data_IF_908046298726
#
_entry.id   IF_908046298726
#
_cell.length_a   1.000
_cell.length_b   1.000
_cell.length_c   1.000
_cell.angle_alpha   90.00
_cell.angle_beta   90.00
_cell.angle_gamma   90.00
#
_symmetry.space_group_name_H-M   'P 1'
#
loop_
_entity.id
_entity.type
_entity.pdbx_description
1 polymer ?
#
# COMPACT_ATOMS: atom_id res chain seq x y z
N UNK A 1 17.84 -4.03 22.50
CA UNK A 1 18.26 -3.01 21.51
C UNK A 1 17.87 -1.88 21.31
N UNK A 2 18.02 -0.77 20.95
CA UNK A 2 18.34 0.62 20.67
C UNK A 2 17.30 0.55 19.34
N UNK A 3 16.78 1.85 19.25
CA UNK A 3 15.88 1.54 18.58
C UNK A 3 17.08 1.96 16.70
N UNK A 4 17.74 2.21 16.94
CA UNK A 4 18.67 2.65 15.90
C UNK A 4 18.97 1.04 15.09
N UNK A 5 19.65 0.08 16.10
CA UNK A 5 19.43 -1.05 15.96
C UNK A 5 18.73 -2.02 15.43
N UNK A 6 17.26 -1.83 16.31
CA UNK A 6 16.27 -2.68 15.34
C UNK A 6 16.09 -1.89 13.92
N UNK A 7 16.23 -0.58 13.55
CA UNK A 7 15.92 -0.06 12.27
C UNK A 7 16.85 -0.40 11.13
N UNK A 8 18.23 -0.69 11.77
CA UNK A 8 19.61 -1.58 11.03
C UNK A 8 18.85 -2.58 10.44
N UNK A 9 18.70 -3.57 11.23
CA UNK A 9 18.55 -5.37 10.92
C UNK A 9 16.76 -5.43 10.64
N UNK A 10 16.18 -4.40 10.54
CA UNK A 10 14.93 -4.73 10.07
C UNK A 10 15.31 -3.65 8.32
N UNK A 11 15.98 -3.53 8.73
CA UNK A 11 16.29 -2.48 7.18
C UNK A 11 15.30 -0.95 6.97
N UNK A 12 14.97 -0.61 7.82
CA UNK A 12 14.10 0.36 7.83
C UNK A 12 14.71 1.72 8.20
N UNK A 13 14.28 2.81 8.40
CA UNK A 13 14.63 3.80 8.84
C UNK A 13 13.79 3.74 10.61
N UNK A 14 14.81 4.88 11.34
CA UNK A 14 14.44 4.92 12.66
C UNK A 14 12.68 5.69 12.49
N UNK A 15 12.58 6.66 11.38
CA UNK A 15 11.83 7.80 11.46
C UNK A 15 10.38 6.40 10.93
N UNK A 16 10.51 5.47 9.78
CA UNK A 16 9.41 4.50 9.90
C UNK A 16 8.95 3.36 10.83
N UNK A 17 10.01 3.50 12.05
CA UNK A 17 10.13 2.41 12.99
C UNK A 17 9.11 3.38 13.97
N UNK A 18 9.15 4.58 14.15
CA UNK A 18 8.21 5.78 14.94
C UNK A 18 7.09 5.65 14.04
N UNK A 19 6.62 5.75 13.32
CA UNK A 19 5.41 5.67 11.92
C UNK A 19 4.90 4.42 12.53
N UNK A 20 5.59 3.23 12.71
CA UNK A 20 4.51 1.57 13.01
C UNK A 20 4.30 2.28 14.07
N UNK A 21 5.17 2.64 15.44
CA UNK A 21 4.70 2.45 16.38
C UNK A 21 3.38 3.88 16.74
N UNK A 22 3.79 4.62 16.18
CA UNK A 22 2.20 5.80 16.18
C UNK A 22 0.94 4.93 15.61
N UNK A 23 1.08 4.35 14.78
CA UNK A 23 -0.10 3.24 14.25
C UNK A 23 -0.38 2.55 14.65
N UNK A 24 0.02 1.77 16.13
CA UNK A 24 0.23 0.91 16.70
C UNK A 24 0.14 -0.52 16.58
N UNK A 25 0.66 -0.54 15.18
CA UNK A 25 2.08 -2.16 14.80
C UNK A 25 2.86 -2.72 15.43
N UNK A 26 3.33 -1.19 16.15
CA UNK A 26 4.41 -1.93 16.90
C UNK A 26 4.55 -0.83 18.12
N UNK A 27 4.78 -2.09 19.42
CA UNK A 27 4.73 -1.91 20.85
C UNK A 27 5.91 -0.37 21.11
N UNK A 28 5.43 0.34 21.66
CA UNK A 28 6.85 1.76 22.04
C UNK A 28 7.34 1.07 23.89
N UNK A 29 7.95 0.57 23.56
CA UNK A 29 8.75 -0.13 25.20
C UNK A 29 8.60 1.23 26.08
N UNK A 30 8.44 1.00 27.00
CA UNK A 30 8.63 1.79 28.50
C UNK A 30 9.69 2.34 28.52
N UNK A 31 10.42 3.83 28.76
CA UNK A 31 11.52 4.31 29.02
C UNK A 31 12.24 3.33 30.64
N UNK A 32 13.16 3.35 30.53
CA UNK A 32 13.72 2.54 31.59
C UNK A 32 13.41 4.17 33.00
N UNK A 33 13.22 3.43 33.92
CA UNK A 33 13.40 3.87 35.57
C UNK A 33 15.09 4.73 35.37
N UNK A 34 14.64 6.10 35.93
CA UNK A 34 15.85 6.94 36.23
C UNK A 34 16.82 7.23 34.77
N UNK A 35 15.87 7.21 33.54
CA UNK A 35 16.36 7.68 32.29
C UNK A 35 16.95 7.05 31.70
N UNK A 36 17.23 6.75 29.97
CA UNK A 36 17.88 6.55 28.99
C UNK A 36 16.77 6.20 28.22
N UNK A 37 17.27 4.85 27.20
CA UNK A 37 16.87 4.87 26.13
C UNK A 37 15.81 3.25 25.98
N UNK A 38 15.24 3.37 25.20
CA UNK A 38 14.08 2.40 25.49
C UNK A 38 14.99 1.01 24.73
N UNK A 39 14.39 -0.32 25.31
CA UNK A 39 14.91 -1.57 24.95
C UNK A 39 14.20 -1.98 23.87
N UNK A 40 14.02 -2.93 22.45
CA UNK A 40 13.27 -3.25 22.12
C UNK A 40 13.88 -4.64 21.85
N UNK A 41 12.89 -5.44 22.04
CA UNK A 41 13.30 -6.64 21.73
C UNK A 41 13.15 -7.37 20.28
N UNK A 42 13.98 -7.98 20.18
CA UNK A 42 14.09 -9.01 18.88
C UNK A 42 12.93 -9.36 18.16
N UNK A 43 11.86 -9.78 19.06
CA UNK A 43 10.62 -10.11 18.01
C UNK A 43 10.48 -8.57 17.74
N UNK A 44 10.45 -7.61 17.90
CA UNK A 44 10.23 -6.13 17.18
C UNK A 44 10.67 -6.20 15.91
N UNK A 45 12.07 -7.28 15.58
CA UNK A 45 12.73 -7.20 14.35
C UNK A 45 11.56 -7.90 13.41
N UNK A 46 11.40 -8.96 13.86
CA UNK A 46 10.35 -10.55 13.28
C UNK A 46 9.54 -9.23 12.88
N UNK A 47 8.51 -8.53 13.71
CA UNK A 47 7.04 -7.92 13.20
C UNK A 47 7.23 -7.07 12.20
N UNK A 48 8.33 -6.10 12.35
CA UNK A 48 8.88 -5.05 11.19
C UNK A 48 8.76 -5.97 10.14
N UNK A 49 9.44 -7.21 9.71
CA UNK A 49 9.85 -7.75 9.10
C UNK A 49 8.97 -8.43 8.06
N UNK A 50 7.64 -8.63 9.43
CA UNK A 50 6.50 -8.92 8.75
C UNK A 50 5.57 -8.33 7.90
N UNK A 51 5.29 -6.76 8.32
CA UNK A 51 5.05 -5.56 8.33
C UNK A 51 5.26 -5.37 6.83
N UNK A 52 6.83 -5.45 6.30
CA UNK A 52 7.14 -4.80 5.17
C UNK A 52 6.72 -6.15 4.51
N UNK A 53 6.87 -7.32 4.75
CA UNK A 53 6.52 -8.39 3.50
C UNK A 53 4.80 -8.40 3.14
N UNK A 54 4.42 -7.69 3.75
CA UNK A 54 2.54 -7.81 3.81
C UNK A 54 2.59 -6.65 2.81
N UNK A 55 3.60 -5.43 3.32
CA UNK A 55 3.23 -4.24 2.01
C UNK A 55 2.93 -4.79 1.06
N UNK A 56 4.61 -5.16 0.52
CA UNK A 56 5.00 -5.80 -0.70
C UNK A 56 3.88 -6.71 -1.52
N UNK A 57 2.80 -7.60 -0.51
CA UNK A 57 1.48 -8.46 -1.26
C UNK A 57 0.49 -7.04 -1.59
N UNK A 58 0.64 -5.85 -1.20
CA UNK A 58 -0.63 -4.89 -1.11
C UNK A 58 -0.99 -4.65 -0.60
N UNK A 59 -1.27 -5.46 0.72
CA UNK A 59 -1.67 -5.30 2.21
C UNK A 59 -1.68 -3.70 2.80
N UNK A 60 -3.06 -3.18 3.38
CA UNK A 60 -3.06 -1.78 3.90
C UNK A 60 -2.60 -1.98 5.16
N UNK A 61 -1.91 -0.47 5.71
CA UNK A 61 -0.94 -0.78 6.97
C UNK A 61 -2.64 -1.48 8.20
N UNK A 62 -4.07 -1.13 7.92
CA UNK A 62 -5.14 -1.67 8.77
C UNK A 62 -5.56 -3.05 8.63
N UNK A 63 -5.24 -3.25 7.39
CA UNK A 63 -4.71 -5.03 6.74
C UNK A 63 -4.07 -5.84 7.22
N UNK A 64 -2.96 -5.43 7.76
CA UNK A 64 -1.72 -5.77 8.21
C UNK A 64 -1.68 -5.91 10.03
N UNK A 65 -2.57 -4.77 10.10
CA UNK A 65 -3.26 -4.57 11.90
C UNK A 65 -4.08 -5.89 12.34
N UNK A 66 -4.92 -6.57 11.05
CA UNK A 66 -6.00 -7.50 10.95
C UNK A 66 -5.09 -9.19 11.26
N UNK A 67 -4.22 -9.05 10.28
CA UNK A 67 -3.04 -9.80 10.34
C UNK A 67 -2.32 -10.54 11.36
N UNK A 68 -1.90 -8.96 12.02
CA UNK A 68 -1.46 -9.72 12.72
C UNK A 68 -1.81 -10.13 14.26
N UNK A 69 -3.21 -9.39 14.24
CA UNK A 69 -4.09 -10.18 15.81
C UNK A 69 -4.48 -11.41 15.43
N UNK A 70 -4.93 -12.00 13.90
CA UNK A 70 -4.82 -13.66 13.29
C UNK A 70 -3.58 -14.39 14.18
N UNK A 71 -2.54 -13.88 13.59
CA UNK A 71 -1.64 -14.50 13.65
C UNK A 71 -1.18 -14.71 15.25
N UNK A 72 -1.50 -14.15 15.95
CA UNK A 72 -1.73 -14.15 17.77
C UNK A 72 -2.52 -14.76 18.43
N UNK A 73 -3.46 -14.89 17.84
CA UNK A 73 -5.01 -15.45 17.99
C UNK A 73 -5.09 -17.11 18.09
N UNK A 74 -5.30 -17.00 19.17
CA UNK A 74 -5.51 -18.62 19.90
C UNK A 74 -6.37 -19.83 18.90
N UNK A 75 -7.18 -19.07 18.37
CA UNK A 75 -8.48 -19.99 17.87
C UNK A 75 -8.29 -19.20 16.32
N UNK A 76 -7.64 -19.27 15.91
CA UNK A 76 -7.26 -18.39 14.22
C UNK A 76 -6.24 -19.39 13.35
N UNK A 77 -7.17 -19.77 12.66
CA UNK A 77 -6.43 -20.75 11.29
C UNK A 77 -6.03 -20.51 10.19
N UNK A 78 -5.26 -21.11 9.64
CA UNK A 78 -5.07 -20.95 8.48
C UNK A 78 -5.79 -20.25 7.29
N UNK A 79 -6.75 -21.28 7.24
CA UNK A 79 -8.01 -20.80 6.34
C UNK A 79 -8.70 -19.29 6.37
N UNK A 80 -8.58 -18.74 7.67
CA UNK A 80 -8.60 -17.57 7.76
C UNK A 80 -7.87 -16.40 7.04
N UNK A 81 -6.54 -16.59 7.28
CA UNK A 81 -5.36 -16.05 6.20
C UNK A 81 -5.36 -16.29 4.44
N UNK A 82 -5.96 -17.17 4.51
CA UNK A 82 -5.88 -17.69 2.99
C UNK A 82 -7.00 -16.81 2.77
N UNK A 83 -8.42 -16.50 3.41
CA UNK A 83 -9.71 -15.98 3.13
C UNK A 83 -9.39 -14.32 3.04
N UNK A 84 -8.47 -13.65 3.83
CA UNK A 84 -7.35 -12.54 3.72
C UNK A 84 -6.59 -12.05 2.41
N UNK A 85 -5.85 -13.50 2.04
CA UNK A 85 -5.37 -13.42 0.60
C UNK A 85 -6.14 -13.06 -0.60
N UNK A 86 -7.38 -13.95 -0.55
CA UNK A 86 -8.18 -14.06 -1.58
C UNK A 86 -9.14 -13.09 -1.92
N UNK A 87 -9.11 -12.35 -0.43
CA UNK A 87 -9.72 -11.21 -0.74
C UNK A 87 -8.72 -9.64 -2.00
N UNK A 88 -7.32 -9.79 -1.05
CA UNK A 88 -6.52 -8.96 -1.73
C UNK A 88 -6.49 -9.47 -3.40
N UNK A 89 -6.09 -10.36 -3.54
CA UNK A 89 -6.08 -10.94 -4.99
C UNK A 89 -7.03 -10.27 -5.75
N UNK A 90 -8.31 -10.81 -5.21
CA UNK A 90 -9.33 -9.83 -6.08
C UNK A 90 -9.75 -8.42 -6.42
N UNK A 91 -8.90 -7.32 -5.29
CA UNK A 91 -8.54 -6.39 -5.19
C UNK A 91 -7.36 -6.02 -6.28
N UNK A 92 -6.16 -6.62 -5.89
CA UNK A 92 -5.03 -6.51 -7.17
C UNK A 92 -5.71 -6.82 -8.96
N UNK A 93 -6.53 -8.20 -8.57
CA UNK A 93 -7.09 -8.52 -10.09
C UNK A 93 -7.75 -6.78 -10.87
N UNK A 94 -8.84 -6.35 -9.57
CA UNK A 94 -9.77 -5.23 -10.22
C UNK A 94 -8.88 -3.85 -10.44
N UNK A 95 -7.45 -3.87 -9.78
CA UNK A 95 -6.28 -2.77 -10.33
C UNK A 95 -5.70 -2.97 -11.35
N UNK A 96 -5.54 -4.37 -11.86
CA UNK A 96 -4.64 -4.83 -13.33
C UNK A 96 -5.76 -4.68 -14.26
N UNK A 97 -7.40 -4.75 -13.88
CA UNK A 97 -8.03 -4.27 -15.26
C UNK A 97 -8.26 -3.37 -15.54
N UNK A 98 -8.63 -2.10 -14.75
CA UNK A 98 -8.51 -0.68 -14.43
C UNK A 98 -6.84 -0.16 -14.70
N UNK A 99 -5.94 -0.58 -14.88
CA UNK A 99 -4.82 -0.16 -15.25
C UNK A 99 -4.74 -1.01 -16.82
N UNK A 100 -5.54 -1.46 -17.56
CA UNK A 100 -5.37 -2.16 -18.72
C UNK A 100 -6.56 -1.48 -19.58
N UNK A 101 -7.33 -0.70 -19.09
CA UNK A 101 -8.40 0.10 -19.91
C UNK A 101 -7.24 1.53 -19.33
N UNK A 102 -6.90 1.84 -18.66
CA UNK A 102 -6.26 3.35 -19.03
C UNK A 102 -4.68 3.35 -19.94
N UNK A 103 -4.42 1.82 -19.81
CA UNK A 103 -3.25 1.74 -20.76
C UNK A 103 -4.04 1.91 -22.22
N UNK A 104 -5.15 0.96 -22.41
CA UNK A 104 -5.72 0.74 -23.99
C UNK A 104 -6.45 2.64 -24.23
N UNK A 105 -6.90 3.45 -23.01
CA UNK A 105 -7.18 4.38 -23.74
C UNK A 105 -5.98 5.29 -24.46
N UNK A 106 -4.50 5.71 -23.18
CA UNK A 106 -3.72 5.66 -23.80
C UNK A 106 -3.04 5.44 -25.17
N UNK A 107 -3.45 4.39 -25.49
CA UNK A 107 -3.10 3.96 -26.72
C UNK A 107 -4.05 4.15 -27.97
N UNK A 108 -5.27 4.55 -27.28
CA UNK A 108 -5.79 5.19 -28.70
C UNK A 108 -5.91 6.66 -28.58
N UNK A 109 -5.77 7.09 -27.28
CA UNK A 109 -5.05 8.58 -27.60
C UNK A 109 -4.25 8.68 -28.48
N UNK A 110 -3.03 8.27 -28.15
CA UNK A 110 -1.51 7.95 -29.11
C UNK A 110 -1.90 7.97 -30.41
N UNK A 111 -2.71 7.12 -30.72
CA UNK A 111 -2.91 6.74 -32.28
C UNK A 111 -3.79 8.11 -33.13
N UNK A 112 -4.67 8.23 -32.29
CA UNK A 112 -5.37 9.61 -33.50
C UNK A 112 -4.61 10.68 -33.19
N UNK A 113 -3.38 10.93 -32.36
CA UNK A 113 -2.78 12.20 -32.45
C UNK A 113 -1.40 12.22 -34.02
N UNK A 114 -1.80 13.07 -34.31
CA UNK A 114 -0.54 12.90 -36.04
C UNK A 114 0.69 13.15 -35.22
N UNK A 115 1.37 13.45 -33.81
CA UNK A 115 2.57 13.31 -33.28
C UNK A 115 3.37 15.03 -33.92
N UNK A 116 2.49 15.67 -34.29
CA UNK A 116 3.19 17.11 -34.87
C UNK A 116 2.27 18.24 -34.94
N UNK A 117 2.41 19.30 -34.84
CA UNK A 117 1.84 20.52 -35.02
C UNK A 117 1.68 21.04 -33.72
N UNK A 118 1.16 22.36 -33.23
CA UNK A 118 1.20 22.95 -32.14
C UNK A 118 0.46 22.13 -30.85
N UNK A 119 0.74 22.80 -29.89
CA UNK A 119 0.43 21.58 -28.83
C UNK A 119 -1.45 22.52 -28.70
N UNK A 120 -1.47 23.54 -28.50
CA UNK A 120 -3.38 24.06 -28.69
C UNK A 120 -3.86 23.16 -29.63
N UNK A 121 -3.79 22.72 -30.74
CA UNK A 121 -4.75 21.66 -32.00
C UNK A 121 -4.32 19.90 -30.97
N UNK A 122 -3.66 19.78 -29.87
CA UNK A 122 -3.28 18.07 -29.63
C UNK A 122 -4.41 17.84 -28.91
N UNK A 123 -4.97 16.81 -29.99
CA UNK A 123 -6.11 16.44 -29.80
C UNK A 123 -6.20 14.85 -28.38
N UNK A 124 -4.80 14.87 -28.01
CA UNK A 124 -4.60 14.64 -26.51
C UNK A 124 -5.15 15.35 -25.39
N UNK A 125 -4.70 16.40 -25.60
CA UNK A 125 -5.00 17.90 -24.71
C UNK A 125 -6.41 17.53 -24.44
N UNK A 126 -7.32 17.88 -25.96
CA UNK A 126 -8.62 18.60 -25.94
C UNK A 126 -9.19 17.03 -25.59
N UNK A 127 -8.66 16.00 -25.67
CA UNK A 127 -9.74 14.90 -25.07
C UNK A 127 -9.50 14.98 -23.58
N UNK A 128 -8.69 15.19 -22.81
CA UNK A 128 -8.13 15.14 -21.40
C UNK A 128 -9.47 16.58 -21.09
N UNK A 129 -9.08 17.61 -21.93
CA UNK A 129 -9.54 18.89 -20.98
C UNK A 129 -11.15 18.55 -21.24
N UNK A 130 -11.28 17.56 -22.06
CA UNK A 130 -13.55 17.63 -22.39
C UNK A 130 -13.71 16.32 -21.27
N UNK A 131 -12.94 15.86 -20.95
CA UNK A 131 -13.14 14.89 -20.23
C UNK A 131 -13.98 13.38 -21.04
N UNK A 132 -13.52 13.80 -22.71
CA UNK A 132 -14.11 13.06 -23.35
C UNK A 132 -13.01 11.59 -23.76
N UNK A 133 -12.65 10.90 -22.79
CA UNK A 133 -11.69 9.84 -22.79
C UNK A 133 -12.44 8.38 -23.05
N UNK A 134 -11.67 7.43 -24.02
CA UNK A 134 -12.26 6.36 -24.07
C UNK A 134 -11.86 5.31 -23.02
N UNK A 135 -12.56 5.66 -22.05
CA UNK A 135 -12.31 4.63 -21.00
C UNK A 135 -13.97 3.99 -20.76
N UNK A 136 -13.83 2.67 -20.23
CA UNK A 136 -15.05 2.06 -19.77
C UNK A 136 -15.60 2.69 -18.44
N UNK A 137 -16.54 2.62 -18.24
CA UNK A 137 -16.94 3.51 -17.02
C UNK A 137 -16.52 2.92 -15.50
N UNK A 138 -15.77 3.19 -14.87
CA UNK A 138 -15.47 2.76 -13.54
C UNK A 138 -16.77 2.71 -12.47
N UNK A 139 -16.81 1.62 -11.78
CA UNK A 139 -17.50 1.91 -10.34
C UNK A 139 -17.05 2.54 -9.25
N UNK A 140 -17.69 2.99 -8.75
CA UNK A 140 -17.32 3.85 -7.49
C UNK A 140 -17.05 3.34 -6.33
N UNK A 141 -17.14 2.13 -6.27
CA UNK A 141 -16.15 0.97 -5.54
C UNK A 141 -14.04 1.11 -5.58
N UNK A 142 -14.19 1.50 -7.17
CA UNK A 142 -13.03 1.11 -7.46
C UNK A 142 -12.29 2.66 -7.37
N UNK A 143 -12.70 3.71 -7.29
CA UNK A 143 -12.35 5.25 -7.05
C UNK A 143 -12.53 5.26 -5.46
N UNK A 144 -13.15 4.78 -4.56
CA UNK A 144 -12.56 4.94 -3.11
C UNK A 144 -11.30 3.89 -2.68
N UNK A 145 -10.78 3.07 -3.40
CA UNK A 145 -9.89 2.12 -3.33
C UNK A 145 -8.71 2.31 -3.96
N UNK A 146 -8.74 3.68 -4.66
CA UNK A 146 -7.65 4.17 -5.09
C UNK A 146 -7.10 5.78 -4.24
N UNK A 147 -8.03 5.96 -3.40
CA UNK A 147 -7.51 6.79 -2.29
C UNK A 147 -7.20 6.69 -1.14
N UNK A 148 -7.13 5.12 -0.77
CA UNK A 148 -7.07 4.49 0.51
C UNK A 148 -5.43 4.72 0.51
N UNK A 149 -5.08 3.80 -1.02
CA UNK A 149 -3.80 3.28 -1.46
C UNK A 149 -2.58 4.68 -1.40
N UNK A 150 -2.86 5.60 -1.74
CA UNK A 150 -2.18 6.89 -2.04
C UNK A 150 -1.89 7.50 -0.79
N UNK A 151 -2.28 7.30 0.24
CA UNK A 151 -1.90 8.09 2.25
C UNK A 151 -1.73 6.85 2.92
#
# INVERSE_FOLDING_TARGET
MRIGQLAKQAGISVETVRFYERRGLIVQPARPSGGGYRDYPEEAVQRIRFIRGAQRLGFSLDEIAALLELKTGPDARCSDIREKARIKRQQVQAKIDDLERIKAALDTLIRICPGTGPVRKCSILQAINEQNLPLVAMTQEQDHDQRQAEN
#
